data_IF_032167530411
#
_entry.id   IF_032167530411
#
_cell.length_a   1.000
_cell.length_b   1.000
_cell.length_c   1.000
_cell.angle_alpha   90.00
_cell.angle_beta   90.00
_cell.angle_gamma   90.00
#
_symmetry.space_group_name_H-M   'P 1'
#
loop_
_entity.id
_entity.type
_entity.pdbx_description
1 polymer ?
#
# COMPACT_ATOMS: atom_id res chain seq x y z
N UNK A 1 10.33 5.34 20.06
CA UNK A 1 10.64 5.05 18.66
C UNK A 1 9.90 6.19 17.98
N UNK A 2 9.68 7.06 17.22
CA UNK A 2 8.94 7.54 16.49
C UNK A 2 7.95 6.39 14.96
N UNK A 3 6.83 6.31 15.06
CA UNK A 3 6.17 5.64 13.95
C UNK A 3 6.82 5.96 12.82
N UNK A 4 7.16 6.85 12.29
CA UNK A 4 8.25 7.49 10.96
C UNK A 4 9.14 6.61 11.19
N UNK A 5 10.06 6.28 12.16
CA UNK A 5 11.12 5.64 12.07
C UNK A 5 10.66 4.22 12.36
N UNK A 6 9.61 4.13 12.76
CA UNK A 6 9.15 2.45 12.56
C UNK A 6 8.83 2.33 11.41
N UNK A 7 8.72 2.56 10.67
CA UNK A 7 7.95 2.46 9.20
C UNK A 7 9.06 2.55 8.27
N UNK A 8 9.99 3.17 8.90
CA UNK A 8 11.57 3.19 7.89
C UNK A 8 12.59 1.63 8.50
N UNK A 9 12.32 1.28 9.51
CA UNK A 9 12.97 0.17 9.87
C UNK A 9 11.95 -1.51 9.68
N UNK A 10 10.65 -1.01 9.40
CA UNK A 10 10.08 -2.10 8.66
C UNK A 10 10.56 -2.16 7.22
N UNK A 11 11.15 -1.53 6.28
CA UNK A 11 11.27 -1.51 5.07
C UNK A 11 12.37 -1.59 4.80
N UNK A 12 13.46 -1.68 5.31
CA UNK A 12 14.90 -1.95 5.08
C UNK A 12 15.50 -3.61 5.51
N UNK A 13 14.70 -4.43 5.11
CA UNK A 13 14.97 -6.07 4.53
C UNK A 13 15.15 -6.38 3.21
N UNK A 14 15.82 -6.91 2.80
CA UNK A 14 15.93 -7.03 1.20
C UNK A 14 15.48 -8.71 0.65
N UNK A 15 14.61 -8.49 0.25
CA UNK A 15 13.66 -9.46 -1.38
C UNK A 15 14.07 -10.72 -1.01
N UNK A 16 13.18 -11.48 -0.36
CA UNK A 16 13.15 -13.13 -1.75
C UNK A 16 11.59 -13.61 -1.47
N UNK A 17 10.58 -13.40 -2.20
CA UNK A 17 9.12 -13.83 -1.89
C UNK A 17 8.71 -14.09 -3.47
N UNK A 18 8.65 -12.95 -4.02
CA UNK A 18 7.77 -12.50 -5.29
C UNK A 18 7.83 -13.77 -6.12
N UNK A 19 7.90 -14.97 -6.02
CA UNK A 19 7.43 -15.72 -7.09
C UNK A 19 6.97 -15.67 -8.45
N UNK A 20 7.69 -15.23 -9.08
CA UNK A 20 6.75 -14.93 -10.58
C UNK A 20 7.08 -16.20 -11.36
N UNK A 21 6.42 -16.72 -11.84
CA UNK A 21 6.35 -17.85 -12.68
C UNK A 21 5.44 -17.38 -13.61
N UNK A 22 6.67 -16.95 -14.66
CA UNK A 22 5.84 -16.61 -15.92
C UNK A 22 5.23 -17.91 -16.96
N UNK A 23 3.47 -17.46 -16.99
CA UNK A 23 2.59 -18.43 -17.95
C UNK A 23 2.68 -18.05 -19.12
N UNK A 24 3.56 -17.93 -19.86
CA UNK A 24 3.02 -17.88 -21.28
C UNK A 24 1.91 -17.04 -22.03
N UNK A 25 2.62 -16.19 -22.90
CA UNK A 25 2.15 -15.67 -23.91
C UNK A 25 1.21 -14.44 -24.06
N UNK A 26 0.97 -13.67 -22.61
CA UNK A 26 0.30 -12.32 -22.99
C UNK A 26 1.72 -11.28 -22.59
N UNK A 27 2.09 -10.47 -23.10
CA UNK A 27 2.14 -8.99 -23.32
C UNK A 27 2.42 -8.70 -22.31
N UNK A 28 3.73 -8.55 -21.46
CA UNK A 28 4.38 -8.09 -19.80
C UNK A 28 3.44 -7.18 -19.22
N UNK A 29 2.37 -8.03 -18.37
CA UNK A 29 0.82 -6.69 -17.61
C UNK A 29 2.44 -5.50 -17.92
N UNK A 30 2.23 -4.30 -18.24
CA UNK A 30 2.80 -3.55 -17.22
C UNK A 30 3.19 -3.61 -16.29
N UNK A 31 5.00 -3.36 -16.05
CA UNK A 31 5.28 -3.77 -14.59
C UNK A 31 5.37 -2.72 -14.11
N UNK A 32 3.82 -2.60 -13.00
CA UNK A 32 3.77 -0.56 -12.13
C UNK A 32 4.77 -0.24 -12.09
N UNK A 33 5.15 0.82 -12.49
CA UNK A 33 6.67 1.53 -12.04
C UNK A 33 6.27 1.89 -10.49
N UNK A 34 5.20 2.30 -10.06
CA UNK A 34 4.90 2.75 -8.51
C UNK A 34 4.60 1.69 -7.97
N UNK A 35 5.03 1.61 -6.39
CA UNK A 35 4.33 0.59 -5.93
C UNK A 35 3.58 1.13 -4.13
N UNK A 36 2.58 1.63 -3.82
CA UNK A 36 2.00 2.27 -2.68
C UNK A 36 1.85 1.06 -1.95
N UNK A 37 1.86 1.60 -0.35
CA UNK A 37 1.84 0.37 0.45
C UNK A 37 1.28 1.12 1.79
N UNK A 38 -0.41 0.76 2.36
CA UNK A 38 -1.22 1.47 3.22
C UNK A 38 -1.05 0.35 4.08
N UNK A 39 -0.64 1.07 5.61
CA UNK A 39 -1.14 0.86 6.92
C UNK A 39 -2.41 1.04 7.61
N UNK A 40 -3.73 0.52 7.11
CA UNK A 40 -4.28 1.41 7.70
C UNK A 40 -4.21 1.16 9.19
N UNK A 41 -4.98 2.71 10.00
CA UNK A 41 -5.30 2.22 11.42
C UNK A 41 -6.22 1.92 12.47
N UNK A 42 -5.77 1.03 13.50
CA UNK A 42 -6.64 -0.43 13.50
C UNK A 42 -7.83 -0.03 14.42
N UNK A 43 -7.53 1.23 15.21
CA UNK A 43 -8.29 2.15 16.32
C UNK A 43 -8.39 3.65 16.63
N UNK A 44 -9.02 4.15 17.14
CA UNK A 44 -9.11 5.79 17.35
C UNK A 44 -7.39 6.45 17.90
N UNK A 45 -7.23 7.55 17.83
CA UNK A 45 -6.12 8.12 17.53
C UNK A 45 -4.63 7.66 16.48
N UNK A 46 -5.08 7.01 16.01
CA UNK A 46 -3.90 6.49 15.20
C UNK A 46 -3.99 6.37 13.96
N UNK A 47 -2.57 6.91 13.11
CA UNK A 47 -2.74 7.51 12.00
C UNK A 47 -2.25 6.10 10.73
N UNK A 48 -3.38 6.51 9.37
CA UNK A 48 -2.78 5.73 8.54
C UNK A 48 -1.25 6.24 7.97
N UNK A 49 -0.72 5.07 7.92
CA UNK A 49 0.64 5.17 6.81
C UNK A 49 0.47 4.74 5.59
N UNK A 50 1.35 5.46 4.60
CA UNK A 50 1.47 5.36 3.46
C UNK A 50 2.31 5.40 2.64
N UNK A 51 3.39 4.84 2.54
CA UNK A 51 4.64 4.95 1.47
C UNK A 51 4.42 4.55 0.06
N UNK A 52 4.99 5.27 -0.80
CA UNK A 52 5.22 5.64 -1.97
C UNK A 52 6.71 4.95 -2.72
N UNK A 53 6.85 3.82 -3.63
CA UNK A 53 8.39 3.15 -3.96
C UNK A 53 8.30 3.35 -5.21
N UNK A 54 9.22 3.84 -5.86
CA UNK A 54 9.83 3.38 -7.48
C UNK A 54 10.97 2.26 -7.19
N UNK A 55 10.23 1.11 -7.92
CA UNK A 55 11.45 -0.29 -7.30
C UNK A 55 11.99 -0.21 -5.62
N UNK A 56 13.13 -0.30 -5.17
CA UNK A 56 13.64 -0.21 -4.09
C UNK A 56 13.48 0.72 -3.00
N UNK A 57 13.32 1.85 -3.62
CA UNK A 57 13.39 3.56 -3.49
C UNK A 57 12.35 4.33 -2.79
N UNK A 58 11.86 4.40 -1.09
CA UNK A 58 10.91 5.02 -0.98
C UNK A 58 11.32 6.50 -1.32
N UNK A 59 10.43 6.77 -1.80
CA UNK A 59 10.34 8.28 -2.40
C UNK A 59 9.43 9.22 -1.95
N UNK A 60 8.13 9.13 -1.40
CA UNK A 60 7.10 9.72 -0.61
C UNK A 60 6.76 8.98 0.54
N UNK A 61 6.49 9.15 1.84
CA UNK A 61 5.61 8.78 2.88
C UNK A 61 4.90 10.12 3.23
N UNK A 62 3.10 9.11 3.36
CA UNK A 62 2.08 10.34 4.00
C UNK A 62 1.65 9.93 5.18
N UNK A 63 1.21 10.15 6.23
CA UNK A 63 0.90 10.11 7.76
C UNK A 63 -0.46 10.63 7.31
N UNK A 64 -2.00 9.92 7.33
CA UNK A 64 -3.43 10.11 6.72
C UNK A 64 -3.36 10.55 8.77
N UNK A 65 -4.21 11.77 9.12
CA UNK A 65 -4.34 11.65 10.34
C UNK A 65 -6.32 11.10 10.71
N UNK A 66 -6.17 10.27 11.66
CA UNK A 66 -7.71 9.61 11.63
C UNK A 66 -8.73 10.55 11.78
N UNK A 67 -9.87 10.84 10.58
CA UNK A 67 -10.66 11.29 10.35
C UNK A 67 -12.33 10.32 10.56
N UNK A 68 -12.06 9.47 9.45
CA UNK A 68 -12.79 8.74 9.02
C UNK A 68 -12.00 7.60 8.08
N UNK A 69 -12.22 6.13 8.19
CA UNK A 69 -12.23 5.49 7.28
C UNK A 69 -12.61 5.61 5.28
N UNK A 70 -13.21 6.33 5.58
CA UNK A 70 -13.85 6.73 4.19
C UNK A 70 -12.98 8.39 3.92
N UNK A 71 -12.79 9.22 4.27
CA UNK A 71 -11.85 9.79 4.39
C UNK A 71 -10.26 9.39 3.61
N UNK A 72 -9.78 8.59 4.37
CA UNK A 72 -8.48 7.67 4.25
C UNK A 72 -8.58 6.84 2.91
N UNK A 73 -9.54 5.94 2.68
CA UNK A 73 -10.09 5.66 1.33
C UNK A 73 -9.51 6.65 0.59
N UNK A 74 -10.28 7.80 0.27
CA UNK A 74 -10.31 8.73 -0.51
C UNK A 74 -8.91 9.55 -0.83
N UNK A 75 -8.18 9.25 0.03
CA UNK A 75 -6.80 10.04 0.31
C UNK A 75 -5.98 9.41 -0.42
N UNK A 76 -5.96 7.88 0.07
CA UNK A 76 -5.44 7.03 -0.77
C UNK A 76 -5.72 6.69 -2.47
N UNK A 77 -6.93 6.72 -2.78
CA UNK A 77 -6.97 6.86 -3.89
C UNK A 77 -6.51 8.07 -5.26
N UNK A 78 -6.25 9.46 -4.16
CA UNK A 78 -5.75 10.25 -4.69
C UNK A 78 -4.64 10.44 -4.48
N UNK A 79 -3.59 9.57 -3.59
CA UNK A 79 -2.13 9.12 -4.15
C UNK A 79 -2.24 8.09 -5.29
N UNK A 80 -3.42 7.36 -5.21
CA UNK A 80 -2.77 6.24 -6.78
C UNK A 80 -3.27 7.10 -8.05
N UNK A 81 -3.88 8.00 -8.17
CA UNK A 81 -4.24 8.74 -9.28
C UNK A 81 -3.21 9.40 -9.93
N UNK A 82 -2.42 10.31 -8.59
CA UNK A 82 -0.96 11.25 -8.76
C UNK A 82 0.42 10.16 -8.97
N UNK A 83 0.26 8.78 -8.92
CA UNK A 83 1.33 7.65 -9.46
C UNK A 83 0.70 6.43 -10.23
N UNK A 84 1.01 6.64 -11.59
CA UNK A 84 0.28 6.14 -12.37
C UNK A 84 1.88 5.63 -13.32
N UNK A 85 1.98 4.16 -13.82
CA UNK A 85 1.14 2.59 -13.43
C UNK A 85 1.74 2.87 -12.12
N UNK A 86 0.68 2.17 -11.35
CA UNK A 86 1.15 2.03 -9.98
C UNK A 86 0.32 0.40 -9.44
N UNK A 87 0.93 -0.19 -8.32
CA UNK A 87 0.22 -1.12 -7.58
C UNK A 87 -0.07 -0.74 -5.92
N UNK A 88 -1.32 -0.72 -5.39
CA UNK A 88 -1.35 -0.43 -4.07
C UNK A 88 -1.77 -1.87 -3.29
N UNK A 89 -1.24 -1.88 -2.23
CA UNK A 89 -0.81 -2.52 -1.02
C UNK A 89 -1.60 -2.47 -0.09
N UNK A 90 -2.56 -2.82 0.69
CA UNK A 90 -3.36 -2.95 2.00
C UNK A 90 -2.51 -3.55 2.84
N UNK A 91 -2.30 -3.84 4.16
CA UNK A 91 -2.24 -4.36 5.36
C UNK A 91 -3.14 -5.14 5.29
N UNK A 92 -3.40 -6.74 5.64
CA UNK A 92 -4.92 -7.30 6.01
C UNK A 92 -5.14 -7.32 7.04
N UNK A 93 -4.08 -6.76 8.12
CA UNK A 93 -5.36 -6.80 9.63
C UNK A 93 -5.89 -5.64 10.05
N UNK A 94 -6.45 -5.93 11.02
CA UNK A 94 -7.11 -5.07 11.72
C UNK A 94 -8.59 -4.43 10.43
N UNK A 95 -8.90 -3.31 10.08
CA UNK A 95 -9.72 -2.73 9.26
C UNK A 95 -8.90 -2.76 7.82
N UNK A 96 -8.22 -3.30 7.47
CA UNK A 96 -8.06 -3.57 5.86
C UNK A 96 -8.97 -3.74 4.76
N UNK A 97 -9.35 -5.48 5.70
CA UNK A 97 -10.60 -5.23 4.56
C UNK A 97 -11.24 -4.66 4.06
N UNK A 98 -11.91 -3.59 4.94
CA UNK A 98 -12.62 -2.67 4.68
C UNK A 98 -11.99 -1.89 3.62
N UNK A 99 -10.70 -0.87 3.58
CA UNK A 99 -10.30 -0.91 2.81
C UNK A 99 -10.29 -1.33 1.66
N UNK A 100 -10.10 -2.45 0.84
CA UNK A 100 -10.25 -3.45 0.45
C UNK A 100 -11.49 -3.61 -0.80
N UNK A 101 -12.31 -3.29 0.49
CA UNK A 101 -14.12 -3.29 -0.22
C UNK A 101 -14.15 -2.38 -0.86
N UNK A 102 -14.00 -1.19 0.46
CA UNK A 102 -14.45 0.10 -0.53
C UNK A 102 -13.30 0.77 -2.14
N UNK A 103 -12.47 0.07 -1.98
CA UNK A 103 -11.62 0.29 -3.67
C UNK A 103 -12.52 -0.33 -4.46
N UNK A 104 -12.84 -1.66 -4.15
CA UNK A 104 -13.17 -2.04 -4.89
C UNK A 104 -14.84 -1.54 -5.68
N UNK A 105 -15.52 -1.13 -4.57
CA UNK A 105 -17.13 -0.32 -4.48
C UNK A 105 -16.54 0.80 -5.44
N UNK A 106 -15.64 1.33 -5.73
CA UNK A 106 -14.90 2.49 -6.35
C UNK A 106 -14.42 2.20 -7.80
N UNK A 107 -14.52 1.49 -8.10
CA UNK A 107 -14.10 0.29 -8.80
C UNK A 107 -12.08 0.26 -9.38
N UNK A 108 -11.93 0.42 -8.09
CA UNK A 108 -10.42 0.25 -7.87
C UNK A 108 -9.91 -1.02 -7.73
N UNK A 109 -8.56 -1.82 -8.31
CA UNK A 109 -8.03 -2.98 -7.62
C UNK A 109 -6.65 -2.72 -7.13
N UNK A 110 -6.93 -2.81 -5.47
CA UNK A 110 -6.03 -3.16 -4.28
C UNK A 110 -6.14 -4.35 -3.81
N UNK A 111 -4.55 -4.72 -3.46
CA UNK A 111 -4.12 -5.80 -2.91
C UNK A 111 -3.60 -6.01 -1.78
N UNK A 112 -4.12 -6.87 -0.47
CA UNK A 112 -4.28 -7.33 0.67
C UNK A 112 -2.71 -7.74 0.57
N UNK A 113 -1.73 -7.12 1.47
CA UNK A 113 -0.10 -7.87 2.12
C UNK A 113 -0.44 -8.03 3.27
N UNK A 114 0.24 -9.43 3.54
CA UNK A 114 0.86 -9.72 4.73
C UNK A 114 1.52 -8.32 5.57
N UNK A 115 1.79 -8.47 6.62
CA UNK A 115 2.90 -7.78 7.33
C UNK A 115 4.43 -8.14 7.32
N UNK A 116 4.38 -9.30 6.86
CA UNK A 116 5.76 -9.69 5.97
C UNK A 116 5.99 -9.38 4.59
N UNK A 117 4.77 -8.94 3.87
CA UNK A 117 5.20 -8.42 2.67
C UNK A 117 5.88 -6.87 2.81
N UNK A 118 5.64 -6.45 3.47
CA UNK A 118 6.23 -4.77 4.30
C UNK A 118 7.91 -5.34 4.35
N UNK A 119 8.08 -5.82 4.85
CA UNK A 119 9.40 -6.40 4.81
C UNK A 119 10.29 -7.52 3.81
#
# INVERSE_FOLDING_TARGET
>A
MNRKDMLQLCIAAPLAAIGIKAALGQAPPTVPRYEIFCEPACYGDEETGVAVRDGNAIIEIHVLPDRSLHDSVKRIMAIEDRYQPCRVHVERYGIGMAYLDMARDNGRQWYEVDRRGWM
#
